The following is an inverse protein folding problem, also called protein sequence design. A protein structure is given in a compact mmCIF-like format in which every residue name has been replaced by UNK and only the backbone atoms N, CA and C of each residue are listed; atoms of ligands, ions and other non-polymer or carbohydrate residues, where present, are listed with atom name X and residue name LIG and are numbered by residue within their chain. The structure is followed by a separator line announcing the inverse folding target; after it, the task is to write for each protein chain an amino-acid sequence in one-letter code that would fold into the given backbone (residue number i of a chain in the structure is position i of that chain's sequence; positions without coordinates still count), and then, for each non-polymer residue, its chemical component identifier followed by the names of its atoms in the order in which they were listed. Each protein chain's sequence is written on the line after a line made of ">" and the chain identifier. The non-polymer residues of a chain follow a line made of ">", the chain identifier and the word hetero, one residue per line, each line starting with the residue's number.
data_IF_079498919620
#
_entry.id   IF_079498919620
#
_cell.length_a   1.000
_cell.length_b   1.000
_cell.length_c   1.000
_cell.angle_alpha   90.00
_cell.angle_beta   90.00
_cell.angle_gamma   90.00
#
_symmetry.space_group_name_H-M   'P 1'
#
loop_
_entity.id
_entity.type
_entity.pdbx_description
1 polymer ?
#
# COMPACT_ATOMS: atom_id res chain seq x y z
N UNK A 1 3.52 -1.12 -21.97
CA UNK A 1 4.26 -0.39 -20.72
C UNK A 1 3.62 -0.80 -19.00
N UNK A 2 4.06 -0.97 -18.59
CA UNK A 2 3.66 -1.15 -16.82
C UNK A 2 4.54 -0.59 -16.10
N UNK A 3 3.90 0.56 -15.99
CA UNK A 3 4.45 1.73 -15.37
C UNK A 3 4.47 2.04 -13.55
N UNK A 4 3.44 1.36 -13.21
CA UNK A 4 3.19 0.63 -12.43
C UNK A 4 3.59 -0.26 -11.30
N UNK A 5 3.55 -0.36 -9.83
CA UNK A 5 4.37 -1.07 -9.20
C UNK A 5 3.05 -1.83 -8.15
N UNK A 6 2.66 -2.43 -8.33
CA UNK A 6 1.45 -3.21 -7.35
C UNK A 6 1.72 -2.57 -5.51
N UNK A 7 0.67 -2.10 -5.10
CA UNK A 7 0.93 -2.24 -3.58
C UNK A 7 1.71 -3.40 -3.04
N UNK A 8 1.81 -2.99 -1.51
CA UNK A 8 2.68 -3.81 -0.80
C UNK A 8 1.60 -5.02 -0.68
N UNK A 9 0.44 -5.23 0.03
CA UNK A 9 0.05 -6.47 -0.02
C UNK A 9 -0.44 -7.47 -1.49
N UNK A 10 -0.47 -6.67 -2.20
CA UNK A 10 -0.07 -7.23 -3.97
C UNK A 10 -0.05 -8.01 -4.06
N UNK A 11 1.99 -7.27 -3.61
CA UNK A 11 2.95 -7.64 -4.14
C UNK A 11 3.15 -9.39 -3.07
N UNK A 12 2.57 -8.76 -1.72
CA UNK A 12 3.02 -10.33 -0.61
C UNK A 12 1.64 -11.25 -1.14
N UNK A 13 0.47 -10.94 -1.73
CA UNK A 13 -0.23 -12.10 -2.04
C UNK A 13 0.25 -12.24 -3.85
N UNK A 14 1.13 -12.06 -4.49
CA UNK A 14 1.85 -12.54 -5.71
C UNK A 14 3.27 -13.15 -5.09
N UNK A 15 3.46 -13.41 -3.75
CA UNK A 15 4.32 -14.52 -3.12
C UNK A 15 5.85 -13.02 -3.41
N UNK A 16 6.03 -12.12 -3.32
CA UNK A 16 6.99 -11.73 -3.39
C UNK A 16 6.99 -11.42 -2.04
N UNK A 17 8.57 -11.37 -1.49
CA UNK A 17 8.80 -10.92 0.13
C UNK A 17 9.39 -9.78 0.27
N UNK A 18 9.08 -9.32 1.63
CA UNK A 18 9.45 -8.07 1.78
C UNK A 18 10.92 -8.04 2.86
N UNK A 19 11.70 -7.19 2.63
CA UNK A 19 13.28 -6.97 3.86
C UNK A 19 13.95 -5.91 3.71
N UNK A 20 14.16 -5.37 4.94
CA UNK A 20 14.48 -4.77 5.44
C UNK A 20 15.88 -4.50 4.49
N UNK A 21 16.81 -3.63 4.32
CA UNK A 21 17.81 -3.82 3.38
C UNK A 21 18.77 -3.19 4.46
N UNK A 22 20.06 -3.76 5.47
CA UNK A 22 20.61 -3.62 6.34
C UNK A 22 22.18 -2.60 5.68
N UNK A 23 22.16 -1.82 6.19
CA UNK A 23 23.72 -0.90 5.73
C UNK A 23 23.32 -0.30 4.46
N UNK A 24 22.27 0.86 4.43
CA UNK A 24 22.24 1.74 2.95
C UNK A 24 22.61 2.58 3.60
N UNK A 25 23.58 3.79 3.01
CA UNK A 25 23.59 5.23 2.97
C UNK A 25 22.64 6.29 2.11
N UNK A 26 22.19 5.73 1.27
CA UNK A 26 21.22 5.84 0.42
C UNK A 26 19.85 4.97 0.77
N UNK A 27 19.02 6.27 0.85
CA UNK A 27 17.97 5.64 1.27
C UNK A 27 16.48 5.42 0.75
N UNK A 28 16.88 5.91 -0.82
CA UNK A 28 16.71 5.54 -2.21
C UNK A 28 16.94 4.28 -2.75
N UNK A 29 17.48 3.36 -2.66
CA UNK A 29 18.28 2.28 -2.72
C UNK A 29 17.34 1.22 -2.85
N UNK A 30 16.58 0.63 -3.64
CA UNK A 30 15.51 -0.24 -3.65
C UNK A 30 16.37 -1.21 -4.61
N UNK A 31 15.88 -2.96 -3.91
CA UNK A 31 16.65 -3.66 -4.82
C UNK A 31 15.32 -5.23 -4.65
N UNK A 32 15.66 -5.59 -6.12
CA UNK A 32 14.48 -6.82 -6.07
C UNK A 32 15.44 -7.99 -6.69
N UNK A 33 15.70 -8.65 -6.06
CA UNK A 33 16.16 -10.41 -6.52
C UNK A 33 15.83 -11.39 -5.92
N UNK A 34 15.44 -12.74 -6.75
CA UNK A 34 15.20 -14.07 -6.05
C UNK A 34 13.56 -13.63 -5.89
N UNK A 35 12.69 -12.74 -6.40
CA UNK A 35 11.31 -12.69 -5.35
C UNK A 35 11.04 -12.19 -4.63
N UNK A 36 12.32 -11.44 -3.66
CA UNK A 36 12.28 -10.35 -2.55
C UNK A 36 12.94 -9.04 -2.85
N UNK A 37 11.82 -8.06 -2.76
CA UNK A 37 11.58 -6.67 -2.51
C UNK A 37 12.82 -6.33 -1.52
N UNK A 38 13.89 -5.78 -1.40
CA UNK A 38 14.23 -5.45 -0.49
C UNK A 38 14.57 -3.68 -0.36
N UNK A 39 14.41 -3.07 0.61
CA UNK A 39 14.20 -1.74 0.93
C UNK A 39 14.65 -1.09 2.28
N UNK A 40 15.17 0.42 1.97
CA UNK A 40 15.97 1.03 3.79
C UNK A 40 14.67 0.66 4.39
N UNK A 41 15.17 0.83 5.60
CA UNK A 41 14.47 1.29 6.43
C UNK A 41 14.11 2.92 6.57
N UNK A 42 12.81 3.38 6.71
CA UNK A 42 12.05 4.57 6.59
C UNK A 42 11.89 4.95 7.53
N UNK A 43 11.90 6.07 8.35
CA UNK A 43 11.31 6.81 9.42
C UNK A 43 10.59 7.75 8.86
N UNK A 44 9.36 8.03 9.03
CA UNK A 44 8.58 9.25 8.92
C UNK A 44 7.68 9.90 10.13
N UNK A 45 8.15 11.40 10.38
CA UNK A 45 7.03 11.68 11.56
C UNK A 45 6.11 13.12 10.48
N UNK A 46 5.19 13.78 11.10
CA UNK A 46 4.74 14.63 10.50
C UNK A 46 5.14 15.90 10.05
N UNK A 47 6.34 16.28 10.57
CA UNK A 47 7.93 17.36 10.32
C UNK A 47 8.04 16.70 8.56
N UNK A 48 8.26 15.97 8.37
CA UNK A 48 9.29 15.50 7.50
C UNK A 48 8.57 15.72 6.27
N UNK A 49 7.34 16.33 6.31
CA UNK A 49 6.06 16.31 5.05
C UNK A 49 6.47 17.43 3.96
N UNK A 50 6.53 18.36 4.75
CA UNK A 50 7.19 19.96 4.23
C UNK A 50 8.88 19.32 3.41
N UNK A 51 9.43 18.90 4.55
CA UNK A 51 10.62 18.54 3.66
C UNK A 51 10.24 17.71 2.51
N UNK A 52 9.65 16.92 2.40
CA UNK A 52 9.69 15.83 0.84
C UNK A 52 9.05 16.47 -0.02
N UNK A 53 7.86 17.39 0.55
CA UNK A 53 7.20 17.71 -0.66
C UNK A 53 8.32 19.52 -1.24
N UNK A 54 8.55 19.43 -0.69
CA UNK A 54 10.19 21.05 -1.01
C UNK A 54 10.94 19.69 -1.53
N UNK A 55 11.58 19.02 -1.76
CA UNK A 55 12.34 17.98 -2.21
C UNK A 55 11.69 17.63 -3.54
N UNK A 56 10.74 17.20 -3.57
CA UNK A 56 9.95 16.99 -4.83
C UNK A 56 9.80 18.26 -5.74
N UNK A 57 9.28 19.53 -5.27
CA UNK A 57 9.27 20.37 -6.07
C UNK A 57 10.68 20.72 -6.38
N UNK A 58 11.81 20.95 -5.67
CA UNK A 58 12.81 21.19 -6.46
C UNK A 58 13.42 20.26 -7.43
N UNK A 59 13.34 18.93 -7.30
CA UNK A 59 13.84 18.30 -8.33
C UNK A 59 12.51 18.53 -9.65
N UNK A 60 11.57 18.78 -9.72
CA UNK A 60 10.61 19.55 -10.71
C UNK A 60 10.98 20.51 -11.06
N UNK A 61 11.06 21.83 -10.88
CA UNK A 61 11.87 22.89 -11.30
C UNK A 61 13.36 22.76 -11.67
N UNK A 62 13.74 21.85 -11.44
CA UNK A 62 15.35 22.12 -12.14
C UNK A 62 15.15 21.22 -13.02
N UNK A 63 14.33 21.79 -14.02
CA UNK A 63 14.45 21.10 -15.46
C UNK A 63 15.75 20.55 -16.62
N UNK A 64 17.10 21.02 -15.92
CA UNK A 64 17.58 20.67 -16.90
C UNK A 64 18.44 19.34 -16.51
N UNK A 65 18.62 18.80 -15.44
CA UNK A 65 19.10 17.60 -15.06
C UNK A 65 18.32 15.95 -15.28
N UNK A 66 17.09 15.90 -15.48
CA UNK A 66 16.19 15.40 -15.57
C UNK A 66 16.32 14.13 -14.46
N UNK A 67 16.87 14.21 -13.66
CA UNK A 67 17.31 13.34 -12.48
C UNK A 67 16.29 13.52 -11.45
N UNK A 68 14.62 12.72 -11.85
CA UNK A 68 13.60 13.03 -10.42
C UNK A 68 14.20 11.88 -9.87
N UNK A 69 15.01 11.47 -8.90
CA UNK A 69 15.31 10.36 -7.80
C UNK A 69 15.00 10.27 -7.08
N UNK A 70 14.51 11.67 -6.13
CA UNK A 70 13.63 11.24 -5.01
C UNK A 70 12.30 11.34 -5.50
N UNK A 71 11.81 12.09 -6.14
CA UNK A 71 10.41 11.82 -7.27
C UNK A 71 9.78 10.53 -7.30
N UNK A 72 10.94 9.85 -7.89
CA UNK A 72 10.85 8.57 -8.49
C UNK A 72 10.61 7.64 -7.17
N UNK A 73 11.25 8.04 -6.28
CA UNK A 73 10.98 6.74 -5.05
C UNK A 73 10.50 7.82 -4.02
N UNK A 74 9.61 8.50 -3.96
CA UNK A 74 8.37 9.22 -3.43
C UNK A 74 6.94 8.47 -4.02
N UNK A 75 7.41 8.25 -5.35
CA UNK A 75 6.31 7.75 -6.54
C UNK A 75 6.09 6.34 -6.34
N UNK A 76 7.49 5.55 -5.90
CA UNK A 76 7.73 4.16 -5.57
C UNK A 76 6.84 4.22 -4.41
N UNK A 77 7.00 4.79 -3.32
CA UNK A 77 6.27 4.58 -2.01
C UNK A 77 5.25 4.38 -1.87
N UNK A 78 4.61 5.83 -2.94
CA UNK A 78 2.90 6.32 -2.96
C UNK A 78 2.22 4.97 -3.55
N UNK A 79 2.78 4.57 -4.77
CA UNK A 79 2.22 3.41 -5.04
C UNK A 79 2.24 1.99 -4.29
N UNK A 80 3.44 2.00 -3.72
CA UNK A 80 3.75 0.50 -2.50
C UNK A 80 2.94 0.63 -1.52
N UNK A 81 2.37 1.89 -1.26
CA UNK A 81 1.85 2.25 0.23
C UNK A 81 0.35 2.48 -0.04
N UNK A 82 -0.62 1.95 -0.36
CA UNK A 82 -2.32 2.67 -0.35
C UNK A 82 -3.01 2.81 0.56
N UNK A 83 -2.98 1.63 1.25
CA UNK A 83 -3.87 1.40 2.70
C UNK A 83 -2.67 1.14 3.92
N UNK A 84 -3.20 1.15 5.01
CA UNK A 84 -3.38 1.11 6.19
C UNK A 84 -2.61 -0.62 6.09
N UNK A 85 -2.84 -1.64 5.77
CA UNK A 85 -3.00 -2.42 5.47
C UNK A 85 -1.57 -3.10 5.12
N UNK A 86 -1.17 -2.21 4.01
CA UNK A 86 0.34 -1.93 3.28
C UNK A 86 1.18 -1.52 4.16
N UNK A 87 1.41 -0.34 5.12
CA UNK A 87 1.81 -0.05 6.28
C UNK A 87 2.10 -1.01 7.02
N UNK A 88 1.32 -1.75 7.39
CA UNK A 88 1.21 -3.00 8.39
C UNK A 88 2.12 -4.14 8.40
N UNK A 89 2.26 -4.48 6.76
CA UNK A 89 3.30 -5.49 6.26
C UNK A 89 4.56 -4.98 6.16
N UNK A 90 4.61 -3.69 5.91
CA UNK A 90 5.99 -3.11 5.48
C UNK A 90 6.83 -2.61 6.92
N UNK A 91 5.46 -2.41 8.44
CA UNK A 91 6.66 -2.47 9.81
C UNK A 91 6.82 -3.79 10.14
N UNK A 92 5.98 -4.61 9.69
CA UNK A 92 6.06 -5.97 10.16
C UNK A 92 8.09 -6.79 9.85
N UNK A 93 8.11 -6.11 8.42
CA UNK A 93 9.24 -6.31 8.19
C UNK A 93 10.61 -5.52 8.53
N UNK A 94 10.07 -4.70 9.37
CA UNK A 94 11.48 -3.66 9.82
C UNK A 94 11.86 -2.35 8.62
N UNK A 95 10.51 -2.26 8.04
CA UNK A 95 10.64 -0.95 6.90
C UNK A 95 10.50 -0.18 6.98
N UNK A 96 9.43 0.46 7.61
CA UNK A 96 8.68 1.16 8.40
C UNK A 96 8.63 1.96 9.29
N UNK A 97 9.01 2.63 9.92
CA UNK A 97 8.68 3.10 11.79
C UNK A 97 8.70 4.13 11.32
N UNK A 98 6.89 4.42 12.30
CA UNK A 98 6.35 6.05 12.31
C UNK A 98 6.21 6.17 13.55
N UNK A 99 6.34 7.45 13.40
CA UNK A 99 5.99 8.34 14.72
C UNK A 99 4.32 9.34 14.97
N UNK A 100 3.94 8.73 13.74
CA UNK A 100 2.12 9.06 13.70
C UNK A 100 1.54 8.51 14.11
N UNK A 101 0.03 9.09 14.28
CA UNK A 101 -0.76 8.21 15.19
C UNK A 101 -1.49 6.85 14.99
N UNK A 102 -1.39 6.65 13.37
CA UNK A 102 -1.88 5.31 13.25
C UNK A 102 -1.32 5.06 11.59
N UNK A 103 -1.41 3.49 11.21
CA UNK A 103 -0.94 3.31 10.03
C UNK A 103 -1.77 4.07 8.86
N UNK A 104 -3.28 4.21 8.89
CA UNK A 104 -4.12 5.32 7.73
C UNK A 104 -3.46 6.54 7.61
N UNK A 105 -2.62 6.90 8.65
CA UNK A 105 -2.34 8.30 8.72
C UNK A 105 -0.54 8.55 8.15
N UNK A 106 0.00 7.15 7.92
CA UNK A 106 1.29 6.15 7.39
C UNK A 106 0.52 6.67 6.09
N UNK A 107 -0.28 5.78 5.54
CA UNK A 107 -0.73 5.85 4.19
C UNK A 107 -0.84 6.96 3.87
N UNK A 108 -2.00 7.84 4.66
CA UNK A 108 -2.48 9.31 3.97
C UNK A 108 -1.11 10.12 3.17
N UNK A 109 -0.15 9.93 4.62
CA UNK A 109 1.50 10.91 4.46
C UNK A 109 1.88 10.69 3.32
N UNK A 110 1.80 9.04 2.76
CA UNK A 110 2.96 8.76 1.51
C UNK A 110 2.00 8.80 0.24
N UNK A 111 0.07 8.75 0.11
CA UNK A 111 -0.13 9.24 -0.77
C UNK A 111 -0.52 10.82 -1.34
N UNK A 112 -0.19 11.14 0.05
CA UNK A 112 -0.33 13.12 0.00
C UNK A 112 0.86 13.56 -0.72
N UNK A 113 2.17 12.86 -0.48
CA UNK A 113 3.07 13.20 -1.43
C UNK A 113 3.46 12.25 -2.52
N UNK A 114 2.83 11.75 -2.60
CA UNK A 114 2.73 11.36 -4.42
C UNK A 114 2.25 12.09 -5.76
N UNK A 115 0.92 12.86 -4.80
CA UNK A 115 0.15 13.86 -5.57
C UNK A 115 0.95 14.77 -6.83
N UNK A 116 0.81 14.68 -7.89
CA UNK A 116 1.39 15.84 -8.88
C UNK A 116 3.01 15.20 -8.94
N UNK A 117 3.36 13.84 -8.55
CA UNK A 117 4.66 13.49 -8.99
C UNK A 117 4.86 13.29 -10.25
N UNK A 118 5.94 14.05 -11.10
CA UNK A 118 6.15 13.52 -12.60
C UNK A 118 7.63 12.91 -12.67
N UNK A 119 7.50 11.98 -13.21
CA UNK A 119 8.59 10.98 -13.42
C UNK A 119 8.91 10.80 -14.75
N UNK A 120 10.16 10.34 -14.42
CA UNK A 120 10.82 9.63 -16.12
C UNK A 120 10.24 8.53 -16.48
N UNK A 121 10.51 8.10 -17.99
CA UNK A 121 9.90 6.88 -18.41
C UNK A 121 11.13 5.77 -18.34
N UNK A 122 12.19 6.54 -18.10
CA UNK A 122 13.80 5.50 -17.89
C UNK A 122 14.49 5.94 -17.04
N UNK A 123 13.27 6.57 -15.79
CA UNK A 123 13.71 6.36 -14.46
C UNK A 123 14.55 5.45 -13.98
N UNK A 124 15.30 5.90 -12.74
CA UNK A 124 16.02 4.41 -12.50
C UNK A 124 15.76 3.27 -11.95
N UNK A 125 14.46 3.55 -11.32
CA UNK A 125 13.82 2.20 -10.70
C UNK A 125 12.97 1.17 -12.01
N UNK A 126 12.98 1.69 -13.14
CA UNK A 126 12.17 1.10 -14.25
C UNK A 126 12.28 -0.25 -14.41
N UNK A 127 13.60 -0.40 -14.17
CA UNK A 127 13.60 -1.85 -14.49
C UNK A 127 14.09 -2.66 -13.31
N UNK A 128 13.58 -2.12 -12.01
CA UNK A 128 13.08 -2.87 -11.33
C UNK A 128 11.61 -3.32 -11.41
N UNK A 129 10.40 -2.19 -11.82
CA UNK A 129 9.76 -2.48 -11.59
C UNK A 129 8.91 -3.31 -12.63
N UNK A 130 10.07 -3.75 -13.71
CA UNK A 130 9.57 -4.90 -14.87
C UNK A 130 9.96 -6.11 -14.29
N UNK A 131 11.21 -5.80 -13.72
CA UNK A 131 11.55 -7.71 -13.13
C UNK A 131 10.27 -7.82 -11.75
N UNK A 132 9.73 -6.76 -11.48
CA UNK A 132 8.71 -7.34 -10.32
C UNK A 132 7.50 -7.23 -10.81
N UNK A 133 7.28 -6.66 -12.24
CA UNK A 133 5.53 -7.07 -12.84
C UNK A 133 6.09 -8.53 -13.39
N UNK A 134 6.92 -8.72 -14.19
CA UNK A 134 7.54 -10.07 -14.65
C UNK A 134 7.08 -11.17 -13.68
N UNK A 135 7.88 -11.23 -12.33
CA UNK A 135 7.45 -11.76 -11.13
C UNK A 135 6.39 -12.07 -10.62
N UNK A 136 5.38 -11.11 -10.60
CA UNK A 136 3.79 -11.20 -10.20
C UNK A 136 2.95 -11.53 -11.50
N UNK A 137 3.18 -10.92 -12.66
CA UNK A 137 2.34 -11.17 -14.08
C UNK A 137 1.86 -12.85 -13.74
N UNK A 138 2.79 -14.02 -14.00
CA UNK A 138 2.01 -14.72 -14.20
C UNK A 138 1.15 -15.12 -12.51
N UNK A 139 1.74 -14.87 -11.33
CA UNK A 139 0.64 -15.36 -10.48
C UNK A 139 -0.51 -14.57 -9.77
N UNK A 140 -0.55 -13.42 -10.15
CA UNK A 140 -1.62 -11.94 -10.27
C UNK A 140 -2.39 -12.60 -11.04
N UNK A 141 -1.98 -12.85 -12.54
CA UNK A 141 -3.31 -13.61 -13.63
C UNK A 141 -3.93 -14.76 -12.95
N UNK A 142 -3.37 -15.55 -12.16
CA UNK A 142 -3.77 -16.68 -11.56
C UNK A 142 -4.53 -16.57 -10.30
N UNK A 143 -4.16 -15.66 -9.32
CA UNK A 143 -4.99 -15.68 -8.26
C UNK A 143 -5.94 -14.82 -8.44
N UNK A 144 -6.02 -13.33 -9.85
CA UNK A 144 -7.33 -12.66 -10.23
C UNK A 144 -8.45 -14.02 -11.10
N UNK A 145 -8.01 -14.55 -11.68
CA UNK A 145 -8.69 -15.85 -12.23
C UNK A 145 -9.14 -16.46 -11.26
N UNK A 146 -8.93 -17.00 -9.90
CA UNK A 146 -8.84 -17.62 -9.44
C UNK A 146 -10.20 -17.46 -8.29
N UNK A 147 -9.90 -15.93 -7.95
CA UNK A 147 -10.98 -15.29 -7.36
C UNK A 147 -12.32 -15.32 -8.18
N UNK A 148 -12.01 -14.42 -9.42
CA UNK A 148 -13.38 -14.33 -10.63
C UNK A 148 -13.99 -15.51 -10.52
N UNK A 149 -13.02 -17.12 -10.53
CA UNK A 149 -13.62 -18.43 -10.68
C UNK A 149 -14.58 -18.28 -9.42
N UNK A 150 -13.76 -18.34 -8.16
CA UNK A 150 -14.90 -18.57 -6.98
C UNK A 150 -15.28 -18.16 -6.46
N UNK A 151 -15.09 -16.35 -6.97
CA UNK A 151 -16.35 -15.61 -5.87
C UNK A 151 -17.29 -14.97 -6.81
N UNK A 152 -16.62 -14.54 -8.20
CA UNK A 152 -17.40 -13.60 -8.99
C UNK A 152 -18.11 -14.18 -10.29
N UNK A 153 -17.62 -15.48 -10.21
CA UNK A 153 -18.62 -16.17 -11.45
C UNK A 153 -19.51 -17.41 -10.59
N UNK A 154 -19.64 -17.63 -9.13
CA UNK A 154 -20.57 -18.15 -8.78
C UNK A 154 -21.34 -17.89 -8.01
N UNK A 155 -22.88 -17.29 -8.78
CA UNK A 155 -23.81 -17.01 -8.13
C UNK A 155 -24.42 -17.33 -6.59
N UNK A 156 -23.62 -18.33 -6.28
CA UNK A 156 -24.19 -18.83 -5.11
C UNK A 156 -23.23 -18.20 -3.98
N UNK A 157 -22.19 -17.97 -4.29
CA UNK A 157 -21.00 -17.31 -3.68
C UNK A 157 -21.23 -16.32 -2.81
N UNK A 158 -22.08 -15.45 -4.45
CA UNK A 158 -22.12 -13.93 -4.49
C UNK A 158 -23.48 -13.68 -3.21
N UNK A 159 -24.60 -14.81 -3.18
CA UNK A 159 -26.03 -14.88 -2.50
C UNK A 159 -24.95 -15.06 -1.05
N UNK A 160 -24.22 -16.20 -0.72
CA UNK A 160 -23.90 -16.37 0.52
C UNK A 160 -23.07 -15.39 1.24
N UNK A 161 -22.47 -14.18 0.68
CA UNK A 161 -21.92 -13.04 0.62
C UNK A 161 -23.06 -11.94 1.14
N UNK A 162 -23.93 -11.61 0.37
CA UNK A 162 -24.88 -11.03 0.66
C UNK A 162 -25.49 -11.18 2.20
N UNK A 163 -26.32 -12.63 2.21
CA UNK A 163 -26.88 -12.74 3.33
C UNK A 163 -25.62 -13.20 4.42
N UNK A 164 -24.71 -13.34 4.42
CA UNK A 164 -23.56 -13.17 5.63
C UNK A 164 -23.43 -11.48 5.75
N UNK A 165 -23.73 -10.70 5.18
CA UNK A 165 -23.97 -9.24 5.50
C UNK A 165 -25.11 -8.79 5.80
N UNK A 166 -25.78 -9.39 5.36
CA UNK A 166 -26.95 -8.67 6.13
C UNK A 166 -27.44 -9.70 7.66
N UNK A 167 -26.89 -10.40 7.74
CA UNK A 167 -26.92 -11.15 9.04
C UNK A 167 -25.71 -10.37 10.33
N UNK A 168 -24.57 -10.18 9.39
CA UNK A 168 -23.87 -9.40 10.56
C UNK A 168 -24.36 -7.80 10.75
N UNK A 169 -25.43 -7.19 9.85
CA UNK A 169 -25.81 -6.07 10.39
C UNK A 169 -27.06 -6.39 11.22
N UNK A 170 -27.61 -7.10 10.99
CA UNK A 170 -28.59 -7.66 12.12
C UNK A 170 -28.82 -7.81 13.24
N UNK A 171 -27.09 -8.84 13.34
CA UNK A 171 -26.34 -8.73 14.66
C UNK A 171 -25.91 -7.41 15.48
N UNK A 172 -25.64 -6.80 14.86
CA UNK A 172 -24.83 -5.48 15.78
C UNK A 172 -26.19 -4.83 15.75
N UNK A 173 -27.48 -4.97 14.74
CA UNK A 173 -28.83 -4.00 15.04
C UNK A 173 -28.95 -4.80 16.56
N UNK A 174 -28.93 -5.57 16.70
CA UNK A 174 -29.74 -6.69 17.80
C UNK A 174 -28.92 -6.45 19.19
N UNK A 175 -27.41 -6.92 18.97
CA UNK A 175 -26.41 -5.84 19.98
C UNK A 175 -27.39 -4.55 20.85
N UNK A 176 -27.32 -3.88 19.66
CA UNK A 176 -27.43 -1.91 20.19
C UNK A 176 -28.62 -1.96 20.29
N UNK A 177 -30.08 -2.81 20.25
CA UNK A 177 -30.89 -2.52 20.82
C UNK A 177 -31.24 -3.17 22.38
N UNK A 178 -30.56 -4.55 22.39
CA UNK A 178 -30.34 -4.98 23.60
C UNK A 178 -29.65 -4.36 24.88
N UNK A 179 -28.63 -3.58 24.21
CA UNK A 179 -27.69 -2.80 25.42
C UNK A 179 -28.59 -1.26 25.38
N UNK A 180 -29.21 -0.91 24.33
CA UNK A 180 -30.28 0.27 24.97
C UNK A 180 -31.53 0.14 25.51
N UNK A 181 -32.18 -1.11 25.76
CA UNK A 181 -33.48 -1.31 26.50
C UNK A 181 -32.71 -2.38 27.91
N UNK A 182 -31.43 -2.09 27.48
CA UNK A 182 -30.86 -2.45 29.49
C UNK A 182 -30.96 -1.13 29.96
N UNK A 183 -30.11 -0.45 29.34
CA UNK A 183 -30.13 0.73 30.11
C UNK A 183 -31.01 1.88 30.34
N UNK A 184 -32.17 1.80 29.47
CA UNK A 184 -33.04 2.58 29.63
C UNK A 184 -34.32 2.02 29.67
N UNK A 185 -34.72 0.75 30.71
CA UNK A 185 -35.74 -0.02 31.30
C UNK A 185 -37.04 0.70 30.92
N UNK A 186 -38.31 0.29 30.21
CA UNK A 186 -39.32 1.34 30.01
C UNK A 186 -39.65 1.85 31.86
N UNK A 187 -40.17 2.93 31.74
CA UNK A 187 -41.06 3.17 33.05
C UNK A 187 -42.44 2.38 33.48
N UNK A 188 -42.52 1.62 34.16
CA UNK A 188 -43.70 0.71 34.95
C UNK A 188 -44.63 2.21 35.03
#
# INVERSE_FOLDING_TARGET
>A
MVWEIPCARELEEAGVKFKKLEQSDDITKITFQSGTLAIPRIRIADSFKPLFMNLIALEQCIYYQRRRHFSTYMNFLDKLVNTAHDVQILQKHGIIESMLSGEEEVALFFNQCGVGVLIDGDHYLADLFKRVNKHCGSRYHRYRAKLSRDYFNNPWSIIALIAATLLLCLTILQSFMSVYAYIRPPSS
#
